data_IF_619416187329
#
_entry.id   IF_619416187329
#
_cell.length_a   1.000
_cell.length_b   1.000
_cell.length_c   1.000
_cell.angle_alpha   90.00
_cell.angle_beta   90.00
_cell.angle_gamma   90.00
#
_symmetry.space_group_name_H-M   'P 1'
#
loop_
_entity.id
_entity.type
_entity.pdbx_description
1 polymer ?
#
# COMPACT_ATOMS: atom_id res chain seq x y z
N UNK A 1 32.56 14.41 -16.72
CA UNK A 1 31.55 14.72 -16.55
C UNK A 1 31.43 13.95 -16.35
N UNK A 2 31.42 14.24 -16.20
CA UNK A 2 31.14 13.83 -15.41
C UNK A 2 30.54 13.89 -15.05
N UNK A 3 30.94 13.91 -15.46
CA UNK A 3 29.92 13.69 -14.72
C UNK A 3 29.46 13.48 -14.33
N UNK A 4 30.07 13.71 -13.90
CA UNK A 4 29.30 13.37 -13.91
C UNK A 4 28.83 13.40 -13.55
N UNK A 5 28.59 13.47 -13.11
CA UNK A 5 28.24 13.62 -12.67
C UNK A 5 27.74 14.01 -12.62
N UNK A 6 27.97 13.65 -12.35
CA UNK A 6 27.44 13.66 -11.22
C UNK A 6 26.78 13.46 -10.89
N UNK A 7 27.52 13.87 -10.36
CA UNK A 7 26.76 13.87 -9.70
C UNK A 7 26.63 13.41 -9.24
N UNK A 8 26.46 13.27 -9.17
CA UNK A 8 26.38 13.11 -8.13
C UNK A 8 25.48 12.86 -7.58
N UNK A 9 25.77 13.30 -6.83
CA UNK A 9 25.47 13.36 -6.58
C UNK A 9 25.22 13.95 -5.56
N UNK A 10 25.65 13.51 -6.27
CA UNK A 10 25.83 14.50 -4.74
C UNK A 10 24.63 15.16 -4.68
N UNK A 11 24.03 15.74 -4.56
CA UNK A 11 22.74 16.18 -4.50
C UNK A 11 21.77 14.63 -4.04
N UNK A 12 21.43 15.21 -3.60
CA UNK A 12 20.24 13.98 -2.81
C UNK A 12 20.92 12.35 -3.14
N UNK A 13 21.17 11.68 -1.93
CA UNK A 13 21.92 10.74 -2.52
C UNK A 13 20.65 9.92 -3.82
N UNK A 14 20.89 9.90 -4.65
CA UNK A 14 20.39 8.80 -5.62
C UNK A 14 19.23 7.39 -5.16
N UNK A 15 20.17 7.26 -3.80
CA UNK A 15 20.01 5.86 -3.19
C UNK A 15 18.73 6.37 -2.45
N UNK A 16 18.58 7.43 -1.78
CA UNK A 16 17.34 7.89 -1.41
C UNK A 16 16.06 8.07 -1.99
N UNK A 17 16.91 8.72 -3.39
CA UNK A 17 15.59 9.27 -4.35
C UNK A 17 14.76 8.00 -4.71
N UNK A 18 15.44 6.82 -4.82
CA UNK A 18 15.45 5.37 -5.51
C UNK A 18 14.26 4.83 -4.51
N UNK A 19 15.40 5.36 -2.65
CA UNK A 19 14.18 4.27 -1.95
C UNK A 19 12.49 4.89 -1.72
N UNK A 20 12.69 6.24 -2.28
CA UNK A 20 11.60 6.98 -1.62
C UNK A 20 10.63 6.75 -3.00
N UNK A 21 11.23 6.55 -4.55
CA UNK A 21 9.88 6.46 -5.42
C UNK A 21 9.80 4.98 -5.10
N UNK A 22 10.51 3.77 -4.53
CA UNK A 22 10.25 2.64 -4.40
C UNK A 22 9.10 2.70 -3.19
N UNK A 23 9.47 3.28 -2.43
CA UNK A 23 8.36 3.44 -1.58
C UNK A 23 7.12 3.88 -1.64
N UNK A 24 7.10 4.42 -2.87
CA UNK A 24 5.90 5.28 -3.04
C UNK A 24 5.08 4.48 -4.05
N UNK A 25 5.90 3.50 -4.68
CA UNK A 25 5.18 2.57 -5.37
C UNK A 25 4.57 1.57 -5.00
N UNK A 26 5.35 1.23 -3.72
CA UNK A 26 4.79 0.29 -3.08
C UNK A 26 3.48 0.39 -2.55
N UNK A 27 3.67 1.82 -2.31
CA UNK A 27 2.30 2.53 -1.21
C UNK A 27 1.04 1.91 -2.62
N UNK A 28 1.18 2.52 -3.75
CA UNK A 28 0.12 2.84 -4.62
C UNK A 28 -0.13 1.56 -4.88
N UNK A 29 0.65 0.27 -5.49
CA UNK A 29 0.55 -0.96 -5.42
C UNK A 29 -0.66 -1.71 -4.15
N UNK A 30 -0.05 -1.54 -3.47
CA UNK A 30 -0.91 -1.82 -2.09
C UNK A 30 -2.42 -1.08 -2.04
N UNK A 31 -2.39 0.14 -2.55
CA UNK A 31 -3.40 0.85 -2.26
C UNK A 31 -4.42 -0.13 -3.45
N UNK A 32 -4.27 -0.36 -4.42
CA UNK A 32 -4.56 -1.04 -5.69
C UNK A 32 -4.97 -2.50 -5.36
N UNK A 33 -4.26 -3.00 -4.49
CA UNK A 33 -4.61 -4.24 -3.92
C UNK A 33 -5.98 -4.17 -2.79
N UNK A 34 -5.90 -2.94 -1.88
CA UNK A 34 -7.00 -3.10 -1.27
C UNK A 34 -8.09 -2.65 -1.91
N UNK A 35 -7.97 -1.77 -3.18
CA UNK A 35 -9.01 -1.48 -3.86
C UNK A 35 -9.75 -2.66 -4.41
N UNK A 36 -9.24 -3.24 -4.94
CA UNK A 36 -9.26 -4.73 -5.44
C UNK A 36 -9.95 -5.67 -4.89
N UNK A 37 -9.60 -5.31 -3.45
CA UNK A 37 -10.12 -6.23 -2.12
C UNK A 37 -11.78 -6.25 -1.64
N UNK A 38 -11.82 -4.59 -2.20
CA UNK A 38 -12.94 -4.21 -2.00
C UNK A 38 -14.18 -4.06 -2.72
N UNK A 39 -13.52 -4.22 -4.33
CA UNK A 39 -14.07 -4.11 -5.32
C UNK A 39 -15.79 -5.10 -6.05
N UNK A 40 -15.82 -6.80 -4.58
CA UNK A 40 -16.77 -7.20 -4.47
C UNK A 40 -17.97 -6.72 -3.26
N UNK A 41 -17.52 -6.13 -2.56
CA UNK A 41 -18.35 -5.81 -1.42
C UNK A 41 -19.20 -5.04 -1.46
N UNK A 42 -20.62 -5.60 -1.28
CA UNK A 42 -21.91 -4.93 -1.20
C UNK A 42 -21.81 -3.71 -0.16
N UNK A 43 -22.78 -3.45 -0.65
CA UNK A 43 -23.60 -2.52 0.36
C UNK A 43 -22.67 -1.23 0.68
N UNK A 44 -23.36 -0.24 1.78
CA UNK A 44 -22.78 0.74 2.38
C UNK A 44 -20.73 0.54 2.69
N UNK A 45 -21.37 -0.27 3.59
CA UNK A 45 -19.30 -0.69 3.71
C UNK A 45 -18.98 -0.71 2.67
N UNK A 46 -18.72 -1.61 1.70
CA UNK A 46 -18.27 -1.50 0.50
C UNK A 46 -17.78 -0.39 -0.26
N UNK A 47 -18.90 0.79 -0.22
CA UNK A 47 -18.48 2.23 -0.67
C UNK A 47 -17.51 2.56 0.17
N UNK A 48 -18.17 2.61 2.02
CA UNK A 48 -17.25 3.38 2.21
C UNK A 48 -15.82 2.98 2.55
N UNK A 49 -15.62 2.03 2.30
CA UNK A 49 -14.03 1.49 2.61
C UNK A 49 -13.45 1.78 0.89
N UNK A 50 -14.15 1.81 -0.15
CA UNK A 50 -13.82 1.99 -1.46
C UNK A 50 -13.39 3.64 -1.25
N UNK A 51 -14.37 4.63 -1.16
CA UNK A 51 -14.04 5.83 -0.75
C UNK A 51 -12.63 6.15 -0.30
N UNK A 52 -12.70 5.61 1.50
CA UNK A 52 -11.76 5.81 2.31
C UNK A 52 -10.11 5.15 1.38
N UNK A 53 -10.32 4.33 0.70
CA UNK A 53 -8.97 3.78 0.64
C UNK A 53 -8.40 4.71 -0.91
N UNK A 54 -9.00 5.10 -1.66
CA UNK A 54 -9.12 5.98 -2.74
C UNK A 54 -8.49 7.39 -2.31
N UNK A 55 -9.01 7.96 -0.95
CA UNK A 55 -8.35 8.83 -0.40
C UNK A 55 -7.30 9.12 0.30
N UNK A 56 -7.00 7.34 0.69
CA UNK A 56 -5.80 7.54 1.59
C UNK A 56 -4.48 8.10 0.81
N UNK A 57 -3.63 8.71 1.28
CA UNK A 57 -2.25 9.43 1.05
C UNK A 57 -0.64 8.91 1.44
N UNK A 58 -1.03 7.92 2.54
CA UNK A 58 0.19 7.26 2.90
C UNK A 58 -0.67 5.63 3.73
N UNK A 59 0.77 5.25 3.94
CA UNK A 59 0.66 4.12 4.31
C UNK A 59 0.15 3.71 5.65
N UNK A 60 0.16 4.61 6.59
CA UNK A 60 -0.81 4.97 7.88
C UNK A 60 -2.47 5.12 7.39
N UNK A 61 -2.92 5.73 6.66
CA UNK A 61 -4.20 6.00 5.78
C UNK A 61 -4.50 3.98 6.18
N UNK A 62 -4.18 3.18 5.04
CA UNK A 62 -4.05 1.75 5.06
C UNK A 62 -3.95 1.13 6.45
N UNK A 63 -3.18 1.32 7.00
CA UNK A 63 -3.40 0.80 7.80
C UNK A 63 -3.98 0.94 8.89
N UNK A 64 -4.65 1.69 9.12
CA UNK A 64 -5.92 2.20 9.96
C UNK A 64 -7.28 1.51 9.79
N UNK A 65 -7.38 1.45 7.79
CA UNK A 65 -8.18 0.74 7.25
C UNK A 65 -8.38 -0.70 7.32
N UNK A 66 -7.39 -1.21 8.16
CA UNK A 66 -6.92 -2.57 7.86
C UNK A 66 -7.88 -3.87 8.45
N UNK A 67 -8.62 -3.39 9.76
CA UNK A 67 -8.87 -3.94 10.62
C UNK A 67 -10.68 -4.25 9.82
N UNK A 68 -11.13 -2.85 9.21
CA UNK A 68 -12.36 -2.66 8.95
C UNK A 68 -12.66 -3.16 7.63
N UNK A 69 -11.89 -3.60 6.90
CA UNK A 69 -11.48 -4.45 5.61
C UNK A 69 -11.41 -5.64 5.87
N UNK A 70 -10.37 -6.30 6.38
CA UNK A 70 -10.35 -8.12 6.93
C UNK A 70 -11.82 -8.34 7.53
N UNK A 71 -12.72 -6.69 8.27
CA UNK A 71 -13.76 -7.90 9.09
C UNK A 71 -14.73 -7.78 8.00
N UNK A 72 -14.74 -7.10 7.05
CA UNK A 72 -15.59 -6.92 5.90
C UNK A 72 -15.81 -7.80 4.80
N UNK A 73 -14.37 -8.23 5.11
CA UNK A 73 -14.12 -9.50 3.94
C UNK A 73 -14.83 -10.84 3.99
N UNK A 74 -15.78 -11.60 3.27
CA UNK A 74 -16.79 -12.54 3.87
C UNK A 74 -15.97 -13.97 3.74
N UNK A 75 -16.37 -14.89 4.98
CA UNK A 75 -15.43 -16.50 4.71
C UNK A 75 -14.55 -16.53 4.94
N UNK A 76 -14.13 -17.69 5.40
CA UNK A 76 -12.58 -17.83 5.77
C UNK A 76 -11.85 -18.87 4.47
N UNK A 77 -12.56 -18.83 3.44
CA UNK A 77 -12.46 -19.91 1.99
C UNK A 77 -11.29 -19.52 1.63
N UNK A 78 -9.94 -20.38 1.07
CA UNK A 78 -8.46 -20.31 0.45
C UNK A 78 -8.10 -18.54 0.01
N UNK A 79 -9.49 -18.06 -0.91
CA UNK A 79 -9.17 -17.42 -1.70
C UNK A 79 -8.97 -16.24 -0.93
N UNK A 80 -10.28 -16.25 0.41
CA UNK A 80 -10.22 -14.83 0.92
C UNK A 80 -9.35 -14.67 1.98
N UNK A 81 -8.85 -16.16 2.44
CA UNK A 81 -7.69 -15.70 3.20
C UNK A 81 -6.49 -15.60 2.74
N UNK A 82 -5.75 -15.67 1.06
CA UNK A 82 -5.18 -15.61 0.80
C UNK A 82 -5.02 -13.95 0.93
N UNK A 83 -6.20 -13.11 0.02
CA UNK A 83 -6.89 -11.85 0.00
C UNK A 83 -6.05 -10.98 1.45
N UNK A 84 -5.80 -11.88 2.69
CA UNK A 84 -5.78 -11.07 4.12
C UNK A 84 -4.21 -11.28 3.78
N UNK A 85 -3.86 -12.19 3.84
CA UNK A 85 -2.39 -12.61 3.97
C UNK A 85 -1.75 -11.63 3.34
N UNK A 86 -2.07 -11.22 1.79
CA UNK A 86 -1.55 -10.75 0.88
C UNK A 86 -1.27 -9.34 1.33
N UNK A 87 -2.51 -8.63 1.91
CA UNK A 87 -2.87 -7.01 2.15
C UNK A 87 -1.88 -7.23 3.19
N UNK A 88 -1.68 -7.92 4.41
CA UNK A 88 -1.13 -7.72 5.71
C UNK A 88 0.20 -7.37 5.59
N UNK A 89 0.94 -8.57 4.44
CA UNK A 89 2.27 -8.53 3.90
C UNK A 89 2.29 -7.46 3.41
N UNK A 90 1.92 -7.09 2.66
CA UNK A 90 2.10 -5.87 1.87
C UNK A 90 2.34 -4.34 3.11
N UNK A 91 1.26 -4.61 3.92
CA UNK A 91 1.14 -3.41 5.20
C UNK A 91 2.67 -3.69 6.02
N UNK A 92 2.93 -4.69 6.26
CA UNK A 92 4.04 -4.58 7.07
C UNK A 92 5.49 -4.54 6.60
N UNK A 93 5.60 -4.74 5.16
CA UNK A 93 6.74 -4.38 4.49
C UNK A 93 6.45 -3.22 4.34
N UNK A 94 5.29 -2.48 4.53
CA UNK A 94 5.80 -0.89 4.09
C UNK A 94 6.71 -0.32 5.86
N UNK A 95 5.92 -0.79 6.85
CA UNK A 95 5.87 -0.42 7.87
C UNK A 95 7.69 -0.70 8.24
N UNK A 96 7.86 -2.00 7.59
CA UNK A 96 9.50 -2.70 8.04
C UNK A 96 10.32 -1.68 8.06
N UNK A 97 10.04 -1.36 6.62
CA UNK A 97 10.78 -0.34 5.66
C UNK A 97 11.41 0.78 5.87
N UNK A 98 10.13 1.39 6.97
CA UNK A 98 10.30 2.92 7.46
C UNK A 98 11.64 2.50 8.32
N UNK A 99 11.92 2.09 9.23
CA UNK A 99 12.71 1.47 10.33
C UNK A 99 14.14 1.88 9.24
#
# INVERSE_FOLDING_TARGET
MSHASFDPVAAGMPQDRLARLAARRAFVDLKHDFMAATAGLPGHRGEWLRQRIRRAEDPYNLWQLRHSLFAALPGNDPDTCSIRHALKTGLDSLFTESE
#
